data_IF_063160528028
#
_entry.id   IF_063160528028
#
_cell.length_a   1.000
_cell.length_b   1.000
_cell.length_c   1.000
_cell.angle_alpha   90.00
_cell.angle_beta   90.00
_cell.angle_gamma   90.00
#
_symmetry.space_group_name_H-M   'P 1'
#
loop_
_entity.id
_entity.type
_entity.pdbx_description
1 polymer ?
#
# COMPACT_ATOMS: atom_id res chain seq x y z
N UNK A 1 -34.81 26.93 19.53
CA UNK A 1 -36.04 27.17 20.54
C UNK A 1 -37.09 27.84 19.15
N UNK A 2 -38.49 27.73 19.33
CA UNK A 2 -39.45 28.66 18.88
C UNK A 2 -40.51 29.21 19.68
N UNK A 3 -41.02 30.32 18.96
CA UNK A 3 -42.23 30.95 19.80
C UNK A 3 -43.08 30.36 19.35
N UNK A 4 -44.53 30.50 19.95
CA UNK A 4 -45.92 30.41 19.60
C UNK A 4 -46.50 30.36 18.31
N UNK A 5 -45.73 31.51 17.80
CA UNK A 5 -46.55 31.70 16.09
C UNK A 5 -45.10 31.20 14.62
N UNK A 6 -44.11 30.29 15.05
CA UNK A 6 -43.36 29.50 14.78
C UNK A 6 -42.07 30.00 14.16
N UNK A 7 -42.11 31.37 14.86
CA UNK A 7 -40.50 32.32 14.57
C UNK A 7 -39.34 31.77 15.66
N UNK A 8 -38.47 31.08 14.77
CA UNK A 8 -37.03 30.72 15.45
C UNK A 8 -36.39 31.98 16.51
N UNK A 9 -36.61 31.64 17.89
CA UNK A 9 -36.09 32.83 18.64
C UNK A 9 -34.91 32.40 19.11
N UNK A 10 -34.20 31.16 19.14
CA UNK A 10 -32.51 30.87 19.35
C UNK A 10 -32.02 29.18 18.39
N UNK A 11 -30.73 29.97 18.15
CA UNK A 11 -30.43 28.37 17.46
C UNK A 11 -29.13 27.74 18.97
N UNK A 12 -28.93 26.90 18.81
CA UNK A 12 -27.92 26.56 19.39
C UNK A 12 -27.20 25.45 18.98
N UNK A 13 -25.97 26.00 18.84
CA UNK A 13 -25.19 25.11 17.93
C UNK A 13 -23.69 25.06 18.13
N UNK A 14 -23.78 23.64 18.31
CA UNK A 14 -22.09 22.92 18.54
C UNK A 14 -21.44 22.66 17.62
N UNK A 15 -20.06 23.18 17.85
CA UNK A 15 -19.28 23.09 16.47
C UNK A 15 -18.38 21.99 16.93
N UNK A 16 -17.99 21.08 17.07
CA UNK A 16 -16.93 20.28 17.58
C UNK A 16 -15.42 20.88 16.50
N UNK A 17 -14.59 21.38 17.02
CA UNK A 17 -13.46 21.31 15.94
C UNK A 17 -12.89 19.98 15.21
N UNK A 18 -12.63 19.56 14.57
CA UNK A 18 -12.13 18.67 13.72
C UNK A 18 -10.53 18.63 12.56
N UNK A 19 -10.78 19.90 12.85
CA UNK A 19 -9.14 20.49 12.02
C UNK A 19 -8.08 19.70 12.29
N UNK A 20 -7.62 19.68 13.35
CA UNK A 20 -6.49 18.74 13.89
C UNK A 20 -7.18 17.20 13.55
N UNK A 21 -7.65 16.98 13.46
CA UNK A 21 -8.17 15.44 13.51
C UNK A 21 -7.89 15.42 11.74
N UNK A 22 -8.78 16.13 11.04
CA UNK A 22 -8.33 15.98 9.37
C UNK A 22 -7.04 16.08 8.89
N UNK A 23 -6.25 17.13 9.48
CA UNK A 23 -5.26 17.26 9.07
C UNK A 23 -4.38 16.07 9.52
N UNK A 24 -4.41 15.52 10.35
CA UNK A 24 -3.32 14.79 10.75
C UNK A 24 -4.03 13.13 9.79
N UNK A 25 -5.44 12.99 9.39
CA UNK A 25 -5.59 12.19 8.63
C UNK A 25 -4.98 12.48 6.98
N UNK A 26 -5.07 13.64 6.63
CA UNK A 26 -4.91 13.97 5.19
C UNK A 26 -3.13 13.75 5.46
N UNK A 27 -2.32 14.14 5.96
CA UNK A 27 -0.79 14.37 6.14
C UNK A 27 -0.12 12.99 5.91
N UNK A 28 -0.75 12.05 6.96
CA UNK A 28 -0.89 10.59 7.13
C UNK A 28 -0.99 9.99 5.54
N UNK A 29 -2.34 10.30 4.60
CA UNK A 29 -2.42 9.55 3.23
C UNK A 29 -1.68 10.26 2.51
N UNK A 30 -1.37 11.77 2.39
CA UNK A 30 -0.74 12.33 1.35
C UNK A 30 0.86 11.72 1.58
N UNK A 31 1.48 11.76 3.02
CA UNK A 31 2.62 10.72 3.35
C UNK A 31 2.77 9.30 2.50
N UNK A 32 1.95 8.47 2.90
CA UNK A 32 1.33 7.18 2.03
C UNK A 32 1.49 6.92 0.86
N UNK A 33 0.72 8.10 0.29
CA UNK A 33 0.47 8.11 -1.10
C UNK A 33 1.72 8.31 -2.28
N UNK A 34 2.87 9.06 -1.10
CA UNK A 34 3.81 9.79 -2.00
C UNK A 34 4.99 8.20 -1.59
N UNK A 35 5.24 8.03 -0.46
CA UNK A 35 5.88 6.45 -0.45
C UNK A 35 5.88 5.79 -1.33
N UNK A 36 4.38 5.45 -1.67
CA UNK A 36 3.84 4.48 -2.81
C UNK A 36 4.27 4.85 -4.04
N UNK A 37 4.05 5.78 -4.54
CA UNK A 37 4.56 6.42 -5.59
C UNK A 37 5.98 6.33 -5.89
N UNK A 38 6.50 6.92 -4.91
CA UNK A 38 8.41 6.70 -4.73
C UNK A 38 8.99 5.09 -5.12
N UNK A 39 8.35 4.08 -4.40
CA UNK A 39 8.57 2.79 -4.39
C UNK A 39 7.70 2.13 -5.53
N UNK A 40 6.88 2.27 -6.17
CA UNK A 40 6.40 2.18 -7.35
C UNK A 40 7.24 2.07 -8.47
N UNK A 41 7.70 3.58 -8.96
CA UNK A 41 8.59 4.49 -10.03
C UNK A 41 9.98 4.07 -9.45
N UNK A 42 10.06 3.22 -8.45
CA UNK A 42 11.71 2.69 -8.77
C UNK A 42 12.38 2.32 -9.91
N UNK A 43 13.51 2.21 -9.86
CA UNK A 43 14.15 1.71 -11.40
C UNK A 43 14.40 0.29 -11.06
N UNK A 44 14.63 0.19 -9.29
CA UNK A 44 15.02 -1.71 -8.76
C UNK A 44 13.77 -2.31 -7.84
N UNK A 45 13.61 -3.47 -8.44
CA UNK A 45 12.68 -4.57 -7.70
C UNK A 45 12.92 -4.18 -6.63
N UNK A 46 11.49 -4.12 -5.77
CA UNK A 46 11.48 -3.75 -4.38
C UNK A 46 10.56 -4.74 -3.64
N UNK A 47 10.80 -5.71 -2.27
CA UNK A 47 10.02 -6.38 -1.49
C UNK A 47 10.14 -5.87 -0.80
N UNK A 48 9.10 -6.58 0.23
CA UNK A 48 9.16 -6.47 2.17
C UNK A 48 8.65 -7.50 2.55
N UNK A 49 9.77 -8.00 3.16
CA UNK A 49 8.69 -9.18 3.89
C UNK A 49 8.66 -9.28 5.48
N UNK A 50 7.68 -10.13 5.60
CA UNK A 50 7.63 -10.23 7.31
C UNK A 50 8.54 -10.55 7.98
N UNK A 51 8.68 -11.24 9.09
CA UNK A 51 9.52 -11.95 10.02
C UNK A 51 9.69 -12.69 9.97
N UNK A 52 8.09 -13.81 9.13
CA UNK A 52 8.78 -14.94 8.93
C UNK A 52 9.40 -15.03 7.44
N UNK A 53 9.75 -14.29 7.03
CA UNK A 53 9.99 -13.73 5.34
C UNK A 53 9.15 -13.81 4.12
N UNK A 54 7.77 -14.13 4.93
CA UNK A 54 6.82 -13.85 3.32
C UNK A 54 6.78 -12.61 2.85
N UNK A 55 6.37 -12.72 1.32
CA UNK A 55 6.72 -11.52 1.22
C UNK A 55 4.86 -10.66 1.47
N UNK A 56 4.82 -9.17 1.56
CA UNK A 56 4.01 -8.90 2.23
C UNK A 56 3.43 -7.26 1.15
N UNK A 57 5.08 -6.95 0.06
CA UNK A 57 5.27 -5.99 -0.46
C UNK A 57 6.05 -6.31 -1.40
N UNK A 58 5.79 -6.14 -2.97
CA UNK A 58 6.18 -6.30 -4.06
C UNK A 58 5.72 -5.00 -5.28
N UNK A 59 6.81 -3.95 -5.58
CA UNK A 59 6.84 -3.33 -6.56
C UNK A 59 6.19 -3.57 -7.92
N UNK A 60 5.77 -3.15 -8.62
CA UNK A 60 5.68 -3.31 -10.44
C UNK A 60 6.82 -3.89 -11.19
N UNK A 61 7.91 -3.12 -10.56
CA UNK A 61 9.36 -2.94 -11.46
C UNK A 61 10.10 -4.48 -11.17
N UNK A 62 9.55 -4.91 -9.73
CA UNK A 62 10.20 -6.51 -9.45
C UNK A 62 9.31 -7.64 -10.13
N UNK A 63 8.22 -7.31 -9.97
CA UNK A 63 7.16 -8.26 -10.97
C UNK A 63 7.17 -8.01 -12.26
N UNK A 64 7.67 -7.10 -12.93
CA UNK A 64 8.27 -7.04 -14.31
C UNK A 64 9.55 -7.92 -14.77
N UNK A 65 10.70 -7.47 -13.46
CA UNK A 65 11.74 -8.16 -13.95
C UNK A 65 11.73 -9.94 -13.46
N UNK A 66 10.97 -10.07 -12.57
CA UNK A 66 10.97 -11.31 -12.18
C UNK A 66 10.02 -12.38 -13.22
N UNK A 67 9.16 -11.44 -13.72
CA UNK A 67 7.77 -12.05 -14.67
C UNK A 67 6.95 -12.62 -13.66
N UNK A 68 6.73 -12.37 -12.76
CA UNK A 68 5.58 -12.55 -11.66
C UNK A 68 4.07 -11.50 -11.86
N UNK A 69 3.27 -12.49 -11.19
CA UNK A 69 1.92 -11.72 -11.38
C UNK A 69 1.69 -11.00 -9.68
N UNK A 70 1.22 -10.22 -9.31
CA UNK A 70 1.19 -9.83 -7.78
C UNK A 70 0.73 -10.87 -7.15
N UNK A 71 -0.34 -11.56 -7.48
CA UNK A 71 -1.15 -12.79 -6.89
C UNK A 71 0.01 -13.99 -6.70
N UNK A 72 0.61 -14.16 -7.45
CA UNK A 72 2.04 -15.16 -7.14
C UNK A 72 3.08 -15.32 -6.38
N UNK A 73 3.22 -13.99 -5.49
CA UNK A 73 4.36 -13.44 -4.83
C UNK A 73 3.56 -12.61 -3.43
N UNK A 74 3.14 -12.68 -3.70
CA UNK A 74 2.05 -12.00 -1.98
C UNK A 74 1.81 -13.08 -1.43
N UNK A 75 2.12 -13.01 0.23
CA UNK A 75 1.91 -14.15 1.18
C UNK A 75 2.92 -15.50 0.70
N UNK A 76 3.83 -15.45 0.02
CA UNK A 76 5.40 -16.74 -0.77
C UNK A 76 6.14 -16.55 0.27
N UNK A 77 6.42 -17.48 0.62
CA UNK A 77 8.42 -17.60 1.04
C UNK A 77 9.45 -16.58 0.40
N UNK A 78 9.42 -16.05 0.47
CA UNK A 78 10.94 -15.42 -0.41
C UNK A 78 11.55 -16.28 -0.53
N UNK A 79 12.60 -17.27 0.25
CA UNK A 79 12.94 -18.39 0.09
C UNK A 79 12.98 -19.29 -1.17
N UNK A 80 11.68 -19.54 -0.93
CA UNK A 80 10.96 -21.02 -2.04
C UNK A 80 10.77 -19.77 -3.17
N UNK A 81 10.39 -18.79 -3.93
CA UNK A 81 10.43 -18.28 -4.70
C UNK A 81 11.51 -18.22 -5.50
N UNK A 82 12.65 -17.10 -4.71
CA UNK A 82 14.56 -17.57 -5.40
C UNK A 82 14.82 -18.70 -5.82
N UNK A 83 14.61 -19.73 -4.89
CA UNK A 83 15.16 -21.06 -5.32
C UNK A 83 13.93 -21.78 -6.70
N UNK A 84 12.65 -21.42 -6.93
CA UNK A 84 12.02 -21.71 -7.51
C UNK A 84 12.84 -20.88 -9.02
N UNK A 85 13.19 -19.71 -9.04
CA UNK A 85 13.72 -19.12 -10.08
C UNK A 85 15.05 -19.66 -10.65
N UNK A 86 15.98 -19.82 -9.64
CA UNK A 86 17.20 -20.32 -9.78
C UNK A 86 17.47 -21.33 -10.54
N UNK A 87 16.02 -22.69 -9.95
CA UNK A 87 15.95 -23.42 -10.65
C UNK A 87 15.61 -23.54 -12.44
N UNK A 88 14.64 -22.55 -12.43
CA UNK A 88 14.31 -22.14 -13.88
C UNK A 88 15.20 -21.80 -14.49
N UNK A 89 16.12 -20.70 -14.44
CA UNK A 89 16.86 -20.42 -15.06
C UNK A 89 18.21 -21.35 -15.52
N UNK A 90 18.34 -22.66 -14.61
CA UNK A 90 19.53 -23.49 -14.43
C UNK A 90 19.16 -24.45 -15.67
N UNK A 91 18.01 -24.47 -15.74
CA UNK A 91 17.40 -25.50 -16.90
C UNK A 91 17.55 -24.74 -18.50
N UNK A 92 16.88 -23.60 -18.47
CA UNK A 92 17.16 -23.00 -19.68
C UNK A 92 18.31 -22.92 -20.44
N UNK A 93 19.32 -22.79 -19.51
CA UNK A 93 21.05 -22.55 -19.67
C UNK A 93 21.89 -23.94 -20.30
N UNK A 94 21.08 -25.16 -19.65
CA UNK A 94 21.29 -26.21 -20.32
C UNK A 94 20.41 -27.07 -20.87
N UNK A 95 19.58 -26.11 -22.12
CA UNK A 95 19.04 -26.66 -23.40
C UNK A 95 19.69 -26.19 -24.04
N UNK A 96 20.65 -26.98 -25.39
CA UNK A 96 21.05 -26.60 -26.32
C UNK A 96 20.42 -26.33 -27.42
#
# INVERSE_FOLDING_TARGET
MKDSNGKILHAVQFGHDITDRKHKDDDTKASEESYRAIVQKAREGIFVLDTQGMVIFANDRLLEMLAYQPAEILGQSFFELMDRDALAKAKIERSP
#
